data_IF_462235840341
#
_entry.id   IF_462235840341
#
_cell.length_a   1.000
_cell.length_b   1.000
_cell.length_c   1.000
_cell.angle_alpha   90.00
_cell.angle_beta   90.00
_cell.angle_gamma   90.00
#
_symmetry.space_group_name_H-M   'P 1'
#
loop_
_entity.id
_entity.type
_entity.pdbx_description
1 polymer ?
#
# COMPACT_ATOMS: atom_id res chain seq x y z
N UNK A 1 17.67 -8.35 32.73
CA UNK A 1 19.83 -8.04 32.61
C UNK A 1 19.77 -8.17 31.03
N UNK A 2 19.69 -6.91 30.37
CA UNK A 2 20.62 -7.02 29.20
C UNK A 2 20.46 -7.88 28.18
N UNK A 3 19.46 -7.88 27.41
CA UNK A 3 19.27 -8.90 26.26
C UNK A 3 20.26 -8.16 24.93
N UNK A 4 21.66 -8.94 25.12
CA UNK A 4 22.14 -7.91 23.73
C UNK A 4 22.04 -8.14 22.48
N UNK A 5 22.56 -7.33 21.75
CA UNK A 5 22.39 -6.92 20.65
C UNK A 5 23.70 -7.65 19.67
N UNK A 6 23.57 -8.81 19.40
CA UNK A 6 24.37 -9.45 18.29
C UNK A 6 23.47 -10.92 17.77
N UNK A 7 23.41 -10.17 16.55
CA UNK A 7 23.53 -10.74 15.11
C UNK A 7 22.43 -9.99 13.71
N UNK A 8 23.16 -8.78 13.90
CA UNK A 8 23.06 -8.12 12.10
C UNK A 8 24.44 -8.50 10.92
N UNK A 9 24.09 -9.24 10.91
CA UNK A 9 25.40 -9.72 9.75
C UNK A 9 24.86 -8.94 8.28
N UNK A 10 25.23 -8.11 8.33
CA UNK A 10 25.50 -6.83 6.98
C UNK A 10 25.99 -6.98 5.79
N UNK A 11 25.19 -7.96 5.17
CA UNK A 11 25.76 -8.37 3.98
C UNK A 11 26.43 -6.92 3.00
N UNK A 12 27.79 -7.73 2.15
CA UNK A 12 28.47 -6.28 0.90
C UNK A 12 27.63 -6.21 0.67
N UNK A 13 27.90 -4.37 0.44
CA UNK A 13 26.86 -3.10 -0.37
C UNK A 13 27.24 -3.82 -1.98
N UNK A 14 26.53 -3.85 -2.58
CA UNK A 14 26.30 -3.55 -4.18
C UNK A 14 26.64 -2.51 -4.81
N UNK A 15 27.02 -2.15 -5.58
CA UNK A 15 27.66 -0.81 -6.67
C UNK A 15 26.63 -0.16 -7.15
N UNK A 16 25.19 -0.40 -6.92
CA UNK A 16 24.47 -0.07 -7.77
C UNK A 16 23.29 0.55 -6.48
N UNK A 17 23.47 1.88 -6.36
CA UNK A 17 22.78 2.93 -5.41
C UNK A 17 21.71 2.68 -4.38
N UNK A 18 22.68 2.23 -3.48
CA UNK A 18 21.63 2.31 -2.06
C UNK A 18 20.71 1.48 -1.68
N UNK A 19 20.68 -0.29 -2.36
CA UNK A 19 19.62 -1.20 -2.17
C UNK A 19 20.09 -1.89 -0.46
N UNK A 20 19.57 -1.57 0.18
CA UNK A 20 19.69 -2.05 1.25
C UNK A 20 19.37 -3.47 1.50
N UNK A 21 19.63 -4.53 1.82
CA UNK A 21 19.14 -5.84 2.19
C UNK A 21 19.68 -6.10 3.26
N UNK A 22 18.81 -6.73 3.53
CA UNK A 22 18.97 -7.46 5.35
C UNK A 22 18.12 -8.95 5.24
N UNK A 23 19.24 -10.09 5.93
CA UNK A 23 18.36 -11.22 6.29
C UNK A 23 18.00 -10.94 7.69
N UNK A 24 16.46 -11.74 8.30
CA UNK A 24 15.78 -11.40 8.98
C UNK A 24 15.30 -13.11 9.59
N UNK A 25 15.32 -13.30 10.80
CA UNK A 25 14.82 -14.56 11.26
C UNK A 25 13.30 -14.76 11.07
N UNK A 26 12.41 -15.86 11.01
CA UNK A 26 11.16 -15.57 10.67
C UNK A 26 10.75 -16.67 12.34
N UNK A 27 9.95 -16.31 13.18
CA UNK A 27 9.85 -16.75 14.19
C UNK A 27 8.74 -17.84 13.93
N UNK A 28 8.44 -18.77 14.64
CA UNK A 28 7.68 -19.83 14.98
C UNK A 28 6.31 -19.43 14.69
N UNK A 29 5.64 -18.19 14.85
CA UNK A 29 4.51 -17.56 14.24
C UNK A 29 4.13 -17.23 12.69
N UNK A 30 5.30 -17.20 12.27
CA UNK A 30 5.57 -16.49 10.75
C UNK A 30 6.33 -14.90 10.77
N UNK A 31 5.95 -14.75 12.27
CA UNK A 31 6.24 -12.89 11.93
C UNK A 31 7.92 -12.37 11.82
N UNK A 32 8.30 -11.79 10.97
CA UNK A 32 8.98 -11.04 10.38
C UNK A 32 9.41 -9.53 10.86
N UNK A 33 10.73 -8.99 11.55
CA UNK A 33 10.63 -7.58 12.22
C UNK A 33 11.63 -7.03 11.04
N UNK A 34 10.58 -5.88 10.44
CA UNK A 34 11.46 -4.86 9.47
C UNK A 34 12.24 -4.33 10.06
N UNK A 35 13.85 -4.30 9.64
CA UNK A 35 15.02 -3.99 10.42
C UNK A 35 15.08 -2.43 10.29
N UNK A 36 15.58 -1.54 11.27
CA UNK A 36 15.29 -0.31 11.72
C UNK A 36 15.70 0.83 10.61
N UNK A 37 16.42 0.40 9.68
CA UNK A 37 17.25 0.98 8.43
C UNK A 37 16.55 1.48 7.72
N UNK A 38 15.55 0.47 7.03
CA UNK A 38 14.88 0.78 6.10
C UNK A 38 13.12 2.04 6.39
N UNK A 39 13.54 2.23 7.43
CA UNK A 39 12.38 3.51 7.69
C UNK A 39 11.08 3.09 7.88
N UNK A 40 10.46 1.76 7.98
CA UNK A 40 9.12 1.69 8.07
C UNK A 40 8.49 1.16 9.14
N UNK A 41 7.89 2.55 10.01
CA UNK A 41 7.69 2.05 11.25
C UNK A 41 6.06 2.42 11.89
N UNK A 42 5.61 1.50 12.56
CA UNK A 42 3.91 1.45 12.63
C UNK A 42 2.79 2.28 12.04
N UNK A 43 3.16 1.28 10.35
CA UNK A 43 2.05 1.14 9.52
C UNK A 43 1.46 0.35 9.67
N UNK A 44 0.50 0.37 8.58
CA UNK A 44 -0.22 -0.85 7.90
C UNK A 44 0.54 -1.27 6.68
N UNK A 45 0.75 -2.50 6.39
CA UNK A 45 1.54 -3.04 5.21
C UNK A 45 0.42 -4.04 4.47
N UNK A 46 0.46 -4.22 2.98
CA UNK A 46 -0.33 -4.77 1.56
C UNK A 46 1.23 -5.89 1.98
N UNK A 47 0.62 -6.65 1.32
CA UNK A 47 1.74 -8.51 1.25
C UNK A 47 1.08 -9.20 0.25
N UNK A 48 1.85 -9.01 -0.89
CA UNK A 48 1.41 -9.68 -2.32
C UNK A 48 2.45 -10.80 -2.37
N UNK A 49 1.95 -12.16 -2.52
CA UNK A 49 2.63 -12.98 -2.72
C UNK A 49 3.23 -13.07 -4.34
N UNK A 50 4.17 -13.16 -4.73
CA UNK A 50 5.07 -13.23 -6.04
C UNK A 50 5.66 -14.52 -6.49
N UNK A 51 4.98 -15.66 -6.29
CA UNK A 51 5.62 -16.67 -6.07
C UNK A 51 6.74 -17.23 -5.28
N UNK A 52 7.90 -16.62 -5.79
CA UNK A 52 9.56 -16.83 -5.18
C UNK A 52 9.61 -15.90 -4.02
N UNK A 53 8.95 -14.75 -4.21
CA UNK A 53 9.17 -13.79 -3.20
C UNK A 53 7.32 -13.07 -2.72
N UNK A 54 7.70 -11.95 -1.87
CA UNK A 54 6.65 -11.52 -1.28
C UNK A 54 6.80 -9.50 -1.74
N UNK A 55 5.86 -9.11 -2.32
CA UNK A 55 5.79 -7.54 -2.39
C UNK A 55 5.06 -6.92 -1.00
N UNK A 56 6.17 -6.15 -0.05
CA UNK A 56 5.24 -5.55 0.97
C UNK A 56 5.26 -4.32 0.24
N UNK A 57 4.41 -3.59 0.69
CA UNK A 57 4.12 -2.22 0.48
C UNK A 57 3.22 -1.44 1.51
N UNK A 58 4.30 -0.55 2.32
CA UNK A 58 3.41 0.77 3.61
C UNK A 58 2.34 0.93 3.42
N UNK A 59 1.28 1.25 3.86
CA UNK A 59 0.27 1.94 3.73
C UNK A 59 -0.05 3.03 4.22
N UNK A 60 0.50 4.28 3.69
CA UNK A 60 0.07 5.79 4.85
C UNK A 60 -1.29 5.64 5.81
N UNK A 61 -0.64 6.08 7.38
CA UNK A 61 -1.59 6.03 8.11
C UNK A 61 -2.65 6.59 7.62
N UNK A 62 -3.18 7.44 6.86
CA UNK A 62 -4.56 8.08 6.35
C UNK A 62 -4.51 8.27 4.65
N UNK A 63 -4.72 7.03 3.92
CA UNK A 63 -4.69 6.66 2.35
C UNK A 63 -5.44 8.07 1.73
N UNK A 64 -6.22 8.35 2.45
CA UNK A 64 -7.26 9.05 1.93
C UNK A 64 -6.56 10.65 1.95
N UNK A 65 -5.96 11.21 2.88
CA UNK A 65 -5.51 12.71 2.92
C UNK A 65 -4.17 12.15 1.63
N UNK A 66 -3.39 11.37 1.71
CA UNK A 66 -2.30 11.21 0.73
C UNK A 66 -2.72 11.09 -0.20
N UNK A 67 -3.69 10.51 -0.69
CA UNK A 67 -5.10 10.31 -2.11
C UNK A 67 -5.32 11.33 -2.79
N UNK A 68 -6.12 12.18 -1.64
CA UNK A 68 -6.91 13.56 -1.90
C UNK A 68 -6.34 14.10 -3.29
N UNK A 69 -5.23 14.63 -3.37
CA UNK A 69 -4.20 15.25 -4.42
C UNK A 69 -3.92 14.70 -5.70
N UNK A 70 -4.57 13.11 -5.91
CA UNK A 70 -4.12 12.44 -6.78
C UNK A 70 -5.00 12.43 -8.21
N UNK A 71 -6.56 13.17 -8.04
CA UNK A 71 -7.15 13.86 -8.89
C UNK A 71 -7.36 15.56 -8.69
N UNK A 72 -6.43 15.74 -10.07
CA UNK A 72 -6.80 17.05 -10.04
C UNK A 72 -7.69 17.43 -10.38
N UNK A 73 -8.28 18.33 -9.48
CA UNK A 73 -9.92 18.89 -9.77
C UNK A 73 -10.32 20.27 -8.88
N UNK A 74 -9.98 21.53 -9.75
CA UNK A 74 -10.83 22.72 -9.09
C UNK A 74 -12.12 22.17 -8.21
N UNK A 75 -12.80 21.31 -8.66
CA UNK A 75 -14.34 21.10 -7.85
C UNK A 75 -13.83 19.96 -6.67
N UNK A 76 -14.67 20.58 -5.43
CA UNK A 76 -14.91 19.83 -4.01
C UNK A 76 -15.53 18.25 -3.95
N UNK A 77 -14.86 17.76 -3.05
CA UNK A 77 -15.19 16.45 -2.74
C UNK A 77 -16.79 16.53 -2.94
N UNK A 78 -17.61 16.93 -2.36
CA UNK A 78 -19.27 17.40 -2.63
C UNK A 78 -19.86 17.22 -4.15
N UNK A 79 -18.88 18.21 -5.03
CA UNK A 79 -19.14 18.10 -6.10
C UNK A 79 -18.92 17.15 -7.08
N UNK A 80 -17.48 16.44 -6.87
CA UNK A 80 -16.65 15.03 -7.83
C UNK A 80 -17.85 14.13 -7.37
N UNK A 81 -18.31 14.19 -6.06
CA UNK A 81 -19.29 12.85 -5.75
C UNK A 81 -20.89 13.13 -6.45
N UNK A 82 -21.80 14.79 -6.49
CA UNK A 82 -22.69 14.76 -7.06
C UNK A 82 -22.23 14.54 -8.84
N UNK A 83 -21.17 14.38 -9.16
CA UNK A 83 -21.01 14.28 -10.58
C UNK A 83 -20.85 12.85 -11.04
N UNK A 84 -20.63 11.90 -9.67
CA UNK A 84 -19.72 10.59 -10.24
C UNK A 84 -21.71 9.78 -10.19
N UNK A 85 -22.21 9.97 -8.93
CA UNK A 85 -23.76 9.83 -8.73
C UNK A 85 -24.54 10.27 -9.81
N UNK A 86 -24.33 11.33 -10.34
CA UNK A 86 -25.55 11.72 -11.51
C UNK A 86 -24.76 10.54 -13.01
N UNK A 87 -23.78 10.98 -12.89
CA UNK A 87 -23.24 10.11 -14.00
C UNK A 87 -23.68 8.11 -14.43
N UNK A 88 -23.38 7.52 -12.70
CA UNK A 88 -23.26 6.23 -12.91
C UNK A 88 -25.32 6.22 -12.63
N UNK A 89 -26.32 7.51 -11.83
CA UNK A 89 -27.90 7.25 -12.41
C UNK A 89 -28.15 7.01 -14.22
N UNK A 90 -27.11 7.84 -14.85
CA UNK A 90 -27.82 7.92 -16.31
C UNK A 90 -27.44 6.72 -16.82
N UNK A 91 -26.07 6.05 -16.59
CA UNK A 91 -25.70 5.03 -17.20
C UNK A 91 -26.53 3.86 -16.95
N UNK A 92 -26.81 3.99 -15.76
CA UNK A 92 -27.69 2.68 -14.96
C UNK A 92 -28.68 2.57 -15.93
N UNK A 93 -29.58 3.86 -15.81
CA UNK A 93 -30.53 3.90 -16.58
C UNK A 93 -30.57 3.49 -18.07
N UNK A 94 -29.43 4.21 -18.85
CA UNK A 94 -28.95 3.48 -20.02
C UNK A 94 -29.29 2.46 -20.32
N UNK A 95 -28.48 1.58 -19.47
CA UNK A 95 -28.22 -0.20 -19.34
C UNK A 95 -29.55 -0.66 -18.91
N UNK A 96 -30.37 0.11 -18.25
CA UNK A 96 -31.86 -1.19 -18.37
C UNK A 96 -32.82 -0.91 -19.08
N UNK A 97 -32.89 0.42 -20.08
CA UNK A 97 -33.60 0.63 -21.49
C UNK A 97 -32.99 -0.02 -22.28
N UNK A 98 -31.61 -0.63 -22.87
CA UNK A 98 -30.54 -1.47 -23.46
C UNK A 98 -31.45 -2.90 -22.82
N UNK A 99 -31.71 -3.20 -22.16
CA UNK A 99 -32.11 -4.71 -21.91
C UNK A 99 -33.47 -4.70 -21.74
N UNK A 100 -34.36 -4.04 -22.43
CA UNK A 100 -35.53 -3.60 -21.64
C UNK A 100 -36.16 -4.48 -20.63
N UNK A 101 -35.70 -3.51 -19.51
CA UNK A 101 -35.81 -3.06 -18.23
C UNK A 101 -36.40 -2.57 -17.67
N UNK A 102 -37.13 -1.59 -18.50
CA UNK A 102 -37.77 -0.31 -18.34
C UNK A 102 -38.81 -0.45 -19.15
#
# INVERSE_FOLDING_TARGET
MIIGDKDLTVGQASPLGALRVAIVRVDERGRMVIPREFGVRATRAVVIPAGSFFVVIPLPGAPHEKAGGWLPSARSRAELKRAAEGAARRDAAERARRRGQL
#
